data_IF_468855683554
#
_entry.id   IF_468855683554
#
_cell.length_a   1.000
_cell.length_b   1.000
_cell.length_c   1.000
_cell.angle_alpha   90.00
_cell.angle_beta   90.00
_cell.angle_gamma   90.00
#
_symmetry.space_group_name_H-M   'P 1'
#
loop_
_entity.id
_entity.type
_entity.pdbx_description
1 polymer ?
#
# COMPACT_ATOMS: atom_id res chain seq x y z
N UNK A 1 -18.60 12.35 16.51
CA UNK A 1 -17.58 12.67 15.70
C UNK A 1 -18.14 13.47 14.32
N UNK A 2 -17.81 15.09 14.20
CA UNK A 2 -17.94 15.90 13.57
C UNK A 2 -17.28 15.71 12.52
N UNK A 3 -17.79 15.36 11.50
CA UNK A 3 -17.37 15.08 9.82
C UNK A 3 -16.97 16.50 9.77
N UNK A 4 -16.20 16.87 9.23
CA UNK A 4 -15.89 17.93 8.51
C UNK A 4 -16.10 18.24 6.92
N UNK A 5 -16.97 18.99 6.48
CA UNK A 5 -17.13 19.30 5.21
C UNK A 5 -16.07 20.00 4.24
N UNK A 6 -15.49 19.02 3.81
CA UNK A 6 -14.32 19.18 3.39
C UNK A 6 -14.39 20.44 2.44
N UNK A 7 -13.63 21.91 2.87
CA UNK A 7 -14.34 23.21 2.25
C UNK A 7 -13.57 23.13 0.98
N UNK A 8 -14.11 24.00 -0.34
CA UNK A 8 -13.42 24.55 -1.27
C UNK A 8 -12.57 23.52 -2.29
N UNK A 9 -12.58 22.26 -2.22
CA UNK A 9 -12.44 21.72 -3.98
C UNK A 9 -13.15 22.66 -4.45
N UNK A 10 -12.19 23.34 -5.96
CA UNK A 10 -13.46 23.95 -7.26
C UNK A 10 -13.57 22.56 -8.21
N UNK A 11 -14.90 22.56 -7.97
CA UNK A 11 -16.12 21.20 -8.19
C UNK A 11 -16.43 21.17 -9.16
N UNK A 12 -15.66 22.58 -10.46
CA UNK A 12 -16.29 22.83 -11.69
C UNK A 12 -14.83 21.75 -12.49
N UNK A 13 -14.46 21.52 -12.19
CA UNK A 13 -12.99 20.92 -12.81
C UNK A 13 -13.42 19.15 -12.65
N UNK A 14 -14.44 18.66 -11.98
CA UNK A 14 -14.52 17.06 -11.91
C UNK A 14 -15.85 16.64 -12.00
N UNK A 15 -16.69 16.68 -13.31
CA UNK A 15 -17.87 16.63 -13.53
C UNK A 15 -18.17 15.22 -12.86
N UNK A 16 -17.46 13.97 -12.78
CA UNK A 16 -17.93 12.94 -12.66
C UNK A 16 -17.84 12.72 -10.99
N UNK A 17 -16.76 13.87 -10.38
CA UNK A 17 -16.97 13.58 -8.98
C UNK A 17 -18.49 14.33 -8.41
N UNK A 18 -19.30 15.22 -9.00
CA UNK A 18 -20.39 15.40 -8.79
C UNK A 18 -21.70 14.53 -9.20
N UNK A 19 -21.72 13.80 -9.89
CA UNK A 19 -22.44 12.49 -10.53
C UNK A 19 -22.19 11.55 -9.36
N UNK A 20 -20.76 11.38 -8.63
CA UNK A 20 -21.12 10.17 -7.72
C UNK A 20 -21.24 10.89 -6.51
N UNK A 21 -21.13 12.24 -5.92
CA UNK A 21 -21.83 12.81 -4.79
C UNK A 21 -23.15 12.54 -4.89
N UNK A 22 -24.25 12.52 -6.08
CA UNK A 22 -25.37 12.77 -5.98
C UNK A 22 -25.75 11.42 -5.89
N UNK A 23 -25.08 9.90 -6.30
CA UNK A 23 -25.15 8.94 -6.40
C UNK A 23 -25.58 8.55 -4.56
N UNK A 24 -24.49 9.14 -3.83
CA UNK A 24 -23.87 8.92 -2.88
C UNK A 24 -25.81 9.34 -1.83
N UNK A 25 -26.03 10.79 -2.30
CA UNK A 25 -27.40 11.12 -1.60
C UNK A 25 -28.32 10.28 -2.11
N UNK A 26 -28.51 9.96 -3.26
CA UNK A 26 -29.73 8.76 -3.52
C UNK A 26 -29.84 7.17 -3.26
N UNK A 27 -28.25 6.90 -2.65
CA UNK A 27 -28.48 5.51 -1.79
C UNK A 27 -29.06 5.87 -0.28
N UNK A 28 -28.49 7.21 0.42
CA UNK A 28 -29.08 7.56 1.54
C UNK A 28 -30.52 7.48 1.14
N UNK A 29 -31.01 8.15 0.67
CA UNK A 29 -32.75 8.34 0.29
C UNK A 29 -32.98 6.72 0.35
N UNK A 30 -32.73 6.19 -0.80
CA UNK A 30 -33.09 4.91 -1.04
C UNK A 30 -33.30 4.06 0.51
N UNK A 31 -32.40 4.14 1.24
CA UNK A 31 -31.67 3.09 2.39
C UNK A 31 -32.91 3.86 3.76
N UNK A 32 -32.81 5.11 3.52
CA UNK A 32 -33.94 5.92 4.78
C UNK A 32 -35.50 5.71 4.48
N UNK A 33 -35.95 5.14 3.29
CA UNK A 33 -37.35 4.75 3.21
C UNK A 33 -37.38 3.21 2.88
N UNK A 34 -36.42 2.30 3.16
CA UNK A 34 -36.38 0.73 3.02
C UNK A 34 -36.56 0.34 4.22
N UNK A 35 -35.82 1.01 5.38
CA UNK A 35 -35.58 0.57 6.91
C UNK A 35 -35.69 1.69 7.83
N UNK A 36 -35.76 1.66 8.69
CA UNK A 36 -36.14 2.69 10.62
C UNK A 36 -34.78 2.42 11.36
N UNK A 37 -34.41 0.95 11.11
CA UNK A 37 -32.79 0.42 11.38
C UNK A 37 -31.78 1.21 10.60
N UNK A 38 -30.33 2.16 11.53
CA UNK A 38 -29.37 2.07 10.17
C UNK A 38 -28.48 0.89 9.98
N UNK A 39 -28.43 0.78 8.41
CA UNK A 39 -27.94 -0.52 7.77
C UNK A 39 -26.55 -0.62 8.42
N UNK A 40 -26.31 -1.78 8.40
CA UNK A 40 -24.44 -1.57 9.01
C UNK A 40 -23.40 -2.42 7.54
N UNK A 41 -22.10 -1.96 7.52
CA UNK A 41 -21.32 -2.73 6.83
C UNK A 41 -20.21 -3.34 7.46
N UNK A 42 -19.46 -4.26 6.56
CA UNK A 42 -17.67 -4.94 6.52
C UNK A 42 -17.14 -4.18 5.82
N UNK A 43 -16.27 -3.64 5.97
CA UNK A 43 -15.07 -4.11 5.06
C UNK A 43 -13.82 -4.77 5.41
N UNK A 44 -13.21 -5.07 4.31
CA UNK A 44 -11.81 -6.06 4.73
C UNK A 44 -11.13 -6.02 3.60
N UNK A 45 -9.38 -5.48 3.99
CA UNK A 45 -8.52 -5.60 3.11
C UNK A 45 -7.50 -6.20 2.53
N UNK A 46 -7.42 -7.13 1.88
CA UNK A 46 -6.30 -8.28 1.22
C UNK A 46 -5.63 -7.81 0.80
N UNK A 47 -4.97 -6.29 0.63
CA UNK A 47 -3.83 -6.14 -0.55
C UNK A 47 -2.94 -5.37 0.72
N UNK A 48 -2.57 -4.42 -0.76
CA UNK A 48 -0.79 -3.56 -0.35
C UNK A 48 -1.71 -2.29 0.29
N UNK A 49 -0.62 -1.13 0.65
CA UNK A 49 -1.24 -0.05 1.44
C UNK A 49 -1.92 0.73 0.16
N UNK A 50 -1.47 0.62 -0.95
CA UNK A 50 -2.32 1.65 -2.26
C UNK A 50 -4.38 0.54 -2.38
N UNK A 51 -3.91 -0.58 -2.02
CA UNK A 51 -5.53 -0.91 -1.62
C UNK A 51 -6.54 -0.63 0.03
N UNK A 52 -4.86 -0.37 0.56
CA UNK A 52 -5.45 0.42 2.25
C UNK A 52 -6.46 2.03 1.90
N UNK A 53 -5.87 2.76 1.01
CA UNK A 53 -6.63 3.82 0.67
C UNK A 53 -7.22 3.86 0.13
N UNK A 54 -7.53 2.98 -0.92
CA UNK A 54 -9.35 2.48 -1.77
C UNK A 54 -9.93 1.73 -1.09
N UNK A 55 -9.47 0.89 0.11
CA UNK A 55 -10.64 0.64 1.00
C UNK A 55 -11.40 2.02 2.27
N UNK A 56 -10.12 3.03 2.52
CA UNK A 56 -10.44 3.68 3.31
C UNK A 56 -11.53 4.85 2.66
N UNK A 57 -11.14 4.94 1.20
CA UNK A 57 -12.32 5.77 0.50
C UNK A 57 -13.31 4.99 0.14
N UNK A 58 -13.68 3.72 -0.18
CA UNK A 58 -14.89 2.78 -0.21
C UNK A 58 -15.49 2.69 1.31
N UNK A 59 -15.26 2.74 2.34
CA UNK A 59 -15.66 3.36 3.68
C UNK A 59 -15.71 4.52 3.97
N UNK A 60 -15.57 5.34 3.62
CA UNK A 60 -16.02 6.92 3.78
C UNK A 60 -17.51 6.76 3.01
N UNK A 61 -17.79 6.39 1.56
CA UNK A 61 -18.66 6.36 0.98
C UNK A 61 -19.44 5.82 1.78
N UNK A 62 -19.36 4.35 2.39
CA UNK A 62 -20.44 3.58 3.06
C UNK A 62 -21.18 4.41 3.88
N UNK A 63 -20.37 5.22 4.23
CA UNK A 63 -20.59 6.08 5.92
C UNK A 63 -21.27 7.03 5.24
N UNK A 64 -21.45 7.89 4.35
CA UNK A 64 -21.78 8.78 3.26
C UNK A 64 -23.52 8.39 2.93
N UNK A 65 -23.26 7.22 2.57
CA UNK A 65 -24.47 6.70 2.34
C UNK A 65 -25.75 6.25 3.53
N UNK A 66 -25.07 6.57 4.24
CA UNK A 66 -25.57 6.36 5.57
C UNK A 66 -25.76 4.90 6.47
N UNK A 67 -24.70 4.38 6.40
CA UNK A 67 -24.40 2.83 6.60
C UNK A 67 -23.69 3.04 8.28
N UNK A 68 -23.25 2.18 8.92
CA UNK A 68 -22.63 1.74 9.92
C UNK A 68 -21.35 0.70 9.84
N UNK A 69 -20.21 1.40 10.13
CA UNK A 69 -18.97 0.53 10.18
C UNK A 69 -19.02 -1.29 11.32
N UNK A 70 -18.81 -2.00 11.20
CA UNK A 70 -18.99 -3.11 11.99
C UNK A 70 -17.99 -4.05 12.01
N UNK A 71 -17.50 -4.75 12.88
CA UNK A 71 -15.96 -5.58 13.15
C UNK A 71 -16.30 -7.41 12.24
N UNK A 72 -18.24 -7.26 11.83
CA UNK A 72 -18.45 -8.60 11.74
C UNK A 72 -18.95 -9.13 10.50
N UNK A 73 -18.66 -9.82 9.97
CA UNK A 73 -19.33 -10.67 8.28
C UNK A 73 -20.64 -10.35 8.28
N UNK A 74 -21.63 -10.29 9.71
CA UNK A 74 -22.71 -10.79 9.83
C UNK A 74 -23.61 -8.89 9.35
N UNK A 75 -23.52 -8.70 8.04
CA UNK A 75 -23.75 -6.84 8.10
C UNK A 75 -24.46 -7.12 7.04
N UNK A 76 -25.26 -6.34 6.57
CA UNK A 76 -26.30 -6.14 5.82
C UNK A 76 -25.41 -5.67 4.78
N UNK A 77 -24.13 -4.92 4.32
CA UNK A 77 -23.34 -5.17 2.74
C UNK A 77 -21.59 -5.46 3.55
N UNK A 78 -21.10 -6.55 2.63
CA UNK A 78 -19.91 -6.78 2.93
C UNK A 78 -19.21 -6.64 1.54
N UNK A 79 -17.35 -5.70 1.73
CA UNK A 79 -16.84 -5.53 0.97
C UNK A 79 -15.64 -5.86 1.00
N UNK A 80 -15.09 -6.50 0.03
CA UNK A 80 -13.62 -7.04 0.06
C UNK A 80 -12.92 -6.35 -0.97
N UNK A 81 -11.77 -6.01 -0.40
CA UNK A 81 -10.69 -5.08 -1.01
C UNK A 81 -9.67 -6.33 -1.32
N UNK A 82 -9.62 -6.77 -3.37
CA UNK A 82 -8.98 -7.51 -3.42
C UNK A 82 -7.54 -7.47 -4.01
N UNK A 83 -6.49 -8.67 -3.69
CA UNK A 83 -5.23 -8.28 -4.11
C UNK A 83 -4.91 -9.76 -5.13
N UNK A 84 -3.75 -9.19 -6.48
CA UNK A 84 -4.05 -10.25 -6.98
C UNK A 84 -1.85 -10.48 -6.68
N UNK A 85 -1.44 -9.83 -6.39
CA UNK A 85 -0.09 -9.48 -6.15
C UNK A 85 0.88 -10.72 -4.99
N UNK A 86 -0.34 -11.14 -4.02
CA UNK A 86 -0.16 -12.16 -2.80
C UNK A 86 -0.82 -13.57 -3.43
N UNK A 87 -0.28 -14.57 -3.48
CA UNK A 87 -1.20 -15.88 -3.74
C UNK A 87 -2.09 -15.92 -2.98
N UNK A 88 -1.70 -16.30 -1.48
CA UNK A 88 -2.79 -16.51 -0.52
C UNK A 88 -3.82 -15.79 -0.40
N UNK A 89 -3.41 -14.18 -0.80
CA UNK A 89 -5.10 -13.64 -0.23
C UNK A 89 -6.35 -13.91 -1.49
N UNK A 90 -5.38 -14.74 -3.14
CA UNK A 90 -7.10 -15.07 -3.64
C UNK A 90 -8.01 -16.27 -3.00
N UNK A 91 -7.39 -17.07 -2.22
CA UNK A 91 -7.59 -18.11 -1.60
C UNK A 91 -8.22 -17.63 -0.56
N UNK A 92 -8.16 -16.67 0.51
CA UNK A 92 -8.48 -16.31 1.73
C UNK A 92 -10.10 -15.65 1.24
N UNK A 93 -10.68 -14.79 0.11
CA UNK A 93 -11.19 -14.52 -0.52
C UNK A 93 -12.55 -15.31 -1.22
N UNK A 94 -12.00 -16.57 -1.44
CA UNK A 94 -13.24 -17.85 -1.90
C UNK A 94 -13.16 -18.66 -0.26
N UNK A 95 -12.21 -18.07 0.54
CA UNK A 95 -12.84 -19.07 1.95
C UNK A 95 -14.00 -17.62 2.49
N UNK A 96 -13.98 -16.83 2.98
CA UNK A 96 -14.66 -15.69 2.77
C UNK A 96 -16.01 -15.81 2.49
N UNK A 97 -16.15 -16.04 1.00
CA UNK A 97 -16.81 -16.21 -0.13
C UNK A 97 -18.44 -17.70 0.16
N UNK A 98 -17.04 -18.72 0.74
CA UNK A 98 -17.74 -19.90 1.51
C UNK A 98 -18.28 -20.06 2.64
N UNK A 99 -17.91 -19.30 3.80
CA UNK A 99 -18.14 -18.58 4.65
C UNK A 99 -19.49 -17.54 4.67
N UNK A 100 -19.55 -16.89 4.12
CA UNK A 100 -20.87 -15.86 3.51
C UNK A 100 -21.46 -16.49 2.89
N UNK A 101 -21.71 -17.92 1.92
CA UNK A 101 -23.06 -18.59 1.69
C UNK A 101 -23.39 -19.19 2.91
N UNK A 102 -23.19 -19.09 4.12
CA UNK A 102 -23.79 -19.67 5.21
C UNK A 102 -24.90 -18.71 5.84
N UNK A 103 -24.22 -17.20 5.44
CA UNK A 103 -24.57 -16.40 6.40
C UNK A 103 -26.21 -15.46 5.68
N UNK A 104 -25.81 -15.70 4.01
CA UNK A 104 -27.14 -15.40 3.52
C UNK A 104 -28.21 -15.54 3.56
N UNK A 105 -28.06 -17.15 3.96
CA UNK A 105 -29.70 -18.15 4.12
C UNK A 105 -30.73 -16.96 5.42
N UNK A 106 -29.39 -16.47 6.51
CA UNK A 106 -30.21 -16.19 7.44
C UNK A 106 -30.49 -14.54 7.04
N UNK A 107 -29.84 -13.65 6.36
CA UNK A 107 -29.72 -12.53 5.57
C UNK A 107 -29.37 -12.32 3.89
N UNK A 108 -30.83 -12.92 3.95
CA UNK A 108 -31.16 -12.90 2.10
C UNK A 108 -30.89 -11.25 1.43
N UNK A 109 -30.70 -9.95 2.06
CA UNK A 109 -30.74 -9.06 1.14
C UNK A 109 -29.00 -8.30 1.60
N UNK A 110 -28.53 -9.10 2.18
CA UNK A 110 -27.03 -9.05 2.12
C UNK A 110 -26.35 -8.24 1.19
N UNK A 111 -25.96 -7.65 0.68
CA UNK A 111 -24.90 -6.76 -0.23
C UNK A 111 -23.58 -7.43 -0.35
N UNK A 112 -23.11 -8.21 -1.11
CA UNK A 112 -21.87 -8.85 -0.83
C UNK A 112 -20.84 -7.80 -2.51
N UNK A 113 -19.91 -7.40 -2.25
CA UNK A 113 -19.20 -6.52 -2.79
C UNK A 113 -17.66 -6.70 -2.70
N UNK A 114 -16.93 -7.54 -4.30
CA UNK A 114 -15.72 -7.41 -4.68
C UNK A 114 -15.11 -6.22 -5.91
N UNK A 115 -14.10 -6.01 -4.97
CA UNK A 115 -13.41 -5.18 -5.74
C UNK A 115 -11.75 -5.00 -5.74
N UNK A 116 -11.06 -3.96 -6.87
CA UNK A 116 -9.25 -4.52 -6.45
C UNK A 116 -8.54 -4.87 -7.76
N UNK A 117 -7.50 -5.54 -7.36
CA UNK A 117 -6.59 -6.30 -8.53
C UNK A 117 -6.87 -7.22 -9.09
N UNK A 118 -7.26 -8.28 -7.77
CA UNK A 118 -8.08 -9.61 -8.86
C UNK A 118 -9.11 -9.45 -9.58
N UNK A 119 -9.77 -8.56 -9.34
CA UNK A 119 -11.25 -8.37 -10.10
C UNK A 119 -10.82 -8.15 -11.60
N UNK A 120 -9.30 -7.50 -12.00
CA UNK A 120 -8.82 -7.58 -12.93
C UNK A 120 -8.37 -8.38 -14.28
N UNK A 121 -8.46 -9.75 -13.43
CA UNK A 121 -7.97 -11.21 -14.30
C UNK A 121 -9.70 -11.75 -14.29
N UNK A 122 -9.61 -11.56 -15.28
CA UNK A 122 -10.35 -12.35 -16.52
C UNK A 122 -11.12 -13.77 -16.23
N UNK A 123 -9.83 -14.90 -15.56
CA UNK A 123 -10.42 -16.04 -15.23
C UNK A 123 -11.01 -15.88 -14.01
N UNK A 124 -10.68 -14.86 -12.61
CA UNK A 124 -11.41 -14.57 -11.88
C UNK A 124 -13.13 -14.61 -11.77
N UNK A 125 -13.20 -13.26 -12.78
CA UNK A 125 -14.52 -12.52 -12.58
C UNK A 125 -15.29 -13.73 -13.29
N UNK A 126 -14.81 -14.64 -14.27
CA UNK A 126 -15.51 -15.58 -15.12
C UNK A 126 -15.79 -16.73 -13.96
N UNK A 127 -15.13 -16.97 -13.13
CA UNK A 127 -15.12 -18.01 -11.82
C UNK A 127 -16.40 -17.27 -10.44
N UNK A 128 -16.18 -15.93 -10.40
CA UNK A 128 -16.78 -15.80 -9.68
C UNK A 128 -18.49 -15.37 -10.54
N UNK A 129 -18.42 -15.08 -11.65
CA UNK A 129 -19.67 -14.83 -12.19
C UNK A 129 -20.35 -16.40 -12.26
N UNK A 130 -19.83 -17.32 -12.38
CA UNK A 130 -20.33 -18.88 -12.54
C UNK A 130 -20.61 -19.36 -11.23
N UNK A 131 -19.72 -19.18 -10.23
CA UNK A 131 -19.85 -20.18 -8.87
C UNK A 131 -20.36 -19.29 -7.58
N UNK A 132 -20.46 -18.02 -7.84
CA UNK A 132 -20.72 -17.22 -6.73
C UNK A 132 -21.76 -15.92 -7.29
N UNK A 133 -22.78 -16.99 -7.61
CA UNK A 133 -23.74 -15.67 -8.29
C UNK A 133 -25.17 -14.88 -6.89
N UNK A 134 -24.52 -15.12 -5.74
CA UNK A 134 -24.76 -14.57 -4.76
C UNK A 134 -23.70 -13.11 -4.17
N UNK A 135 -23.02 -13.11 -4.94
CA UNK A 135 -22.08 -11.77 -5.07
C UNK A 135 -22.85 -10.81 -5.90
N UNK A 136 -23.43 -9.95 -5.75
CA UNK A 136 -24.39 -8.77 -6.05
C UNK A 136 -23.18 -7.96 -6.85
N UNK A 137 -22.16 -7.18 -6.71
CA UNK A 137 -21.39 -6.35 -7.05
C UNK A 137 -19.68 -6.98 -7.42
N UNK A 138 -19.29 -6.66 -8.79
CA UNK A 138 -17.89 -6.87 -8.73
C UNK A 138 -17.54 -5.66 -10.02
N UNK A 139 -16.20 -5.08 -9.27
CA UNK A 139 -15.34 -4.08 -10.14
C UNK A 139 -14.22 -3.99 -10.09
N UNK A 140 -13.54 -3.54 -10.91
CA UNK A 140 -12.03 -3.62 -11.30
C UNK A 140 -11.35 -2.35 -10.62
N UNK A 141 -10.33 -2.17 -10.76
CA UNK A 141 -9.06 -1.17 -9.75
C UNK A 141 -9.31 0.35 -10.87
N UNK A 142 -9.38 -0.08 -12.19
CA UNK A 142 -9.95 1.34 -12.80
C UNK A 142 -11.31 2.24 -12.83
N UNK A 143 -12.44 1.77 -12.27
CA UNK A 143 -13.50 2.35 -12.44
C UNK A 143 -14.18 2.34 -10.41
N UNK A 144 -13.18 2.34 -9.31
CA UNK A 144 -13.44 2.45 -7.83
C UNK A 144 -14.01 3.54 -7.99
N UNK A 145 -13.55 4.87 -8.68
CA UNK A 145 -14.74 5.99 -8.53
C UNK A 145 -16.47 6.17 -8.73
N UNK A 146 -16.51 4.85 -9.59
CA UNK A 146 -18.16 4.64 -10.03
C UNK A 146 -18.71 3.81 -8.92
N UNK A 147 -17.92 3.78 -8.19
CA UNK A 147 -18.53 2.67 -6.58
C UNK A 147 -19.85 3.43 -6.01
N UNK A 148 -20.40 4.79 -5.68
CA UNK A 148 -21.71 5.00 -5.66
C UNK A 148 -23.02 4.56 -6.58
N UNK A 149 -22.38 5.08 -7.80
CA UNK A 149 -23.38 4.66 -9.39
C UNK A 149 -23.46 2.83 -9.09
N UNK A 150 -22.59 2.21 -9.05
CA UNK A 150 -22.86 1.04 -9.20
C UNK A 150 -23.12 0.53 -8.01
N UNK A 151 -22.86 0.76 -6.67
CA UNK A 151 -24.02 0.31 -5.50
C UNK A 151 -25.20 0.56 -5.51
N UNK A 152 -25.49 1.87 -5.83
CA UNK A 152 -26.64 2.04 -6.29
C UNK A 152 -27.63 1.24 -7.31
N UNK A 153 -27.23 1.20 -7.81
CA UNK A 153 -28.43 0.35 -8.68
C UNK A 153 -28.04 -1.35 -8.09
N UNK A 154 -27.14 -1.74 -7.85
CA UNK A 154 -27.24 -3.09 -7.07
C UNK A 154 -28.18 -2.79 -5.47
N UNK A 155 -28.39 -1.75 -5.35
CA UNK A 155 -29.98 -1.72 -4.55
C UNK A 155 -31.18 -1.56 -4.83
N UNK A 156 -31.21 -1.79 -6.31
CA UNK A 156 -32.11 -1.75 -7.46
C UNK A 156 -32.68 -2.89 -7.64
N UNK A 157 -31.60 -4.19 -7.80
CA UNK A 157 -31.62 -5.55 -8.36
C UNK A 157 -31.17 -6.47 -7.96
N UNK A 158 -31.65 -7.62 -8.00
CA UNK A 158 -30.95 -9.16 -7.43
C UNK A 158 -29.83 -9.41 -8.42
N UNK A 159 -29.83 -8.92 -9.45
CA UNK A 159 -28.54 -9.44 -10.49
C UNK A 159 -27.45 -9.20 -9.97
N UNK A 160 -26.67 -9.92 -10.40
CA UNK A 160 -25.26 -9.66 -10.14
C UNK A 160 -24.62 -8.25 -11.08
N UNK A 161 -23.84 -7.46 -10.68
CA UNK A 161 -23.30 -6.61 -11.44
C UNK A 161 -22.21 -6.75 -11.42
N UNK A 162 -21.72 -6.62 -12.55
CA UNK A 162 -19.84 -7.11 -12.87
C UNK A 162 -19.58 -5.77 -14.08
N UNK A 163 -18.78 -4.83 -13.39
CA UNK A 163 -18.38 -3.79 -14.36
C UNK A 163 -16.92 -3.76 -14.22
N UNK A 164 -15.95 -4.05 -15.09
CA UNK A 164 -14.50 -3.95 -14.94
C UNK A 164 -13.96 -3.54 -16.43
N UNK A 165 -13.62 -2.07 -15.93
CA UNK A 165 -13.26 -1.10 -16.57
C UNK A 165 -11.17 -2.13 -17.39
N UNK A 166 -11.07 -2.12 -18.29
CA UNK A 166 -9.45 -2.70 -18.91
C UNK A 166 -8.95 -1.46 -18.48
N UNK A 167 -9.13 -0.35 -18.94
CA UNK A 167 -8.20 0.68 -18.42
C UNK A 167 -9.00 1.99 -18.27
N UNK A 168 -7.96 3.11 -17.80
CA UNK A 168 -8.88 4.33 -17.74
C UNK A 168 -8.01 5.38 -17.92
N UNK A 169 -7.82 6.48 -18.45
CA UNK A 169 -6.99 7.53 -18.63
C UNK A 169 -7.65 8.80 -17.92
N UNK A 170 -8.38 8.72 -16.59
CA UNK A 170 -9.17 9.35 -15.57
C UNK A 170 -8.18 9.53 -14.22
N UNK A 171 -8.00 10.91 -13.78
CA UNK A 171 -8.20 10.59 -12.21
C UNK A 171 -8.89 11.73 -11.71
N UNK A 172 -10.00 11.06 -10.88
CA UNK A 172 -10.64 11.42 -10.18
C UNK A 172 -10.70 11.66 -9.09
N UNK A 173 -10.43 12.87 -8.59
CA UNK A 173 -9.99 13.82 -7.21
C UNK A 173 -11.21 14.38 -6.67
N UNK A 174 -11.27 14.55 -4.83
CA UNK A 174 -12.14 14.61 -4.61
C UNK A 174 -13.50 13.66 -3.60
N UNK A 175 -12.71 12.52 -4.25
CA UNK A 175 -13.98 11.57 -3.59
C UNK A 175 -13.63 11.59 -2.24
N UNK A 176 -14.72 11.48 -1.45
CA UNK A 176 -14.87 11.00 0.13
C UNK A 176 -13.71 9.99 0.58
N UNK A 177 -12.91 10.75 1.52
CA UNK A 177 -11.81 9.65 2.12
C UNK A 177 -12.33 9.34 3.48
N UNK A 178 -11.98 8.01 4.42
CA UNK A 178 -11.68 8.19 6.12
C UNK A 178 -10.57 7.75 6.13
N UNK A 179 -10.02 7.80 7.37
CA UNK A 179 -8.76 7.42 7.68
C UNK A 179 -8.55 6.91 9.26
N UNK A 180 -8.08 5.56 9.17
CA UNK A 180 -8.01 4.62 10.17
C UNK A 180 -7.24 5.34 11.76
N UNK A 181 -6.45 6.38 11.03
CA UNK A 181 -5.63 7.42 12.35
C UNK A 181 -5.83 8.59 11.81
N UNK A 182 -6.33 9.44 12.69
CA UNK A 182 -6.03 11.27 12.73
C UNK A 182 -5.12 11.92 12.15
N UNK A 183 -3.65 11.24 13.23
CA UNK A 183 -2.50 11.49 12.47
C UNK A 183 -1.61 11.62 11.69
N UNK A 184 -1.76 10.13 10.71
CA UNK A 184 -1.23 9.81 9.91
C UNK A 184 -2.04 9.34 8.75
N UNK A 185 -1.71 9.60 7.38
CA UNK A 185 -2.44 8.69 6.53
C UNK A 185 -1.31 8.61 4.69
N UNK A 186 -1.95 7.69 4.03
CA UNK A 186 -1.34 7.78 2.81
C UNK A 186 -2.11 8.69 2.18
N UNK A 187 -1.20 9.02 0.96
CA UNK A 187 -1.77 9.78 -0.24
C UNK A 187 -1.24 9.43 -1.64
N UNK A 188 -1.71 9.00 -2.05
CA UNK A 188 -1.74 8.71 -3.75
C UNK A 188 -1.22 9.98 -4.53
N UNK A 189 -0.05 9.83 -5.04
CA UNK A 189 0.54 10.60 -6.18
C UNK A 189 0.88 9.49 -7.37
N UNK A 190 0.78 8.93 -7.73
CA UNK A 190 0.77 8.34 -8.85
C UNK A 190 -0.26 7.12 -8.82
N UNK A 191 -0.47 6.36 -10.01
CA UNK A 191 -1.52 5.05 -10.33
C UNK A 191 -0.50 4.37 -11.38
N UNK A 192 -0.75 3.31 -11.42
CA UNK A 192 -0.09 2.26 -12.67
C UNK A 192 1.36 2.07 -12.78
N UNK A 193 2.00 1.34 -13.27
CA UNK A 193 3.20 1.45 -13.80
C UNK A 193 3.84 0.91 -14.85
N UNK A 194 5.14 1.59 -15.90
CA UNK A 194 5.58 1.39 -16.70
C UNK A 194 6.74 0.53 -16.79
N UNK A 195 7.22 -0.03 -16.06
CA UNK A 195 8.25 -0.62 -15.41
C UNK A 195 8.52 -2.35 -16.36
N UNK A 196 7.09 -2.77 -16.36
CA UNK A 196 6.81 -4.05 -17.06
C UNK A 196 7.81 -5.24 -16.52
N UNK A 197 8.26 -5.56 -15.48
CA UNK A 197 9.09 -6.40 -15.11
C UNK A 197 8.40 -7.68 -15.28
N UNK A 198 9.13 -8.87 -15.42
CA UNK A 198 8.49 -9.96 -16.53
C UNK A 198 7.87 -11.13 -15.48
N UNK A 199 8.20 -10.66 -14.34
CA UNK A 199 7.01 -11.32 -13.31
C UNK A 199 6.19 -10.97 -12.79
N UNK A 200 6.01 -9.40 -12.77
CA UNK A 200 4.42 -8.20 -12.32
C UNK A 200 3.78 -8.42 -13.21
N UNK A 201 2.49 -8.29 -12.32
CA UNK A 201 1.07 -8.31 -13.21
C UNK A 201 0.47 -6.89 -12.60
N UNK A 202 1.40 -5.99 -12.11
CA UNK A 202 0.59 -4.76 -11.71
C UNK A 202 0.13 -3.85 -12.85
N UNK A 203 1.11 -3.65 -14.18
CA UNK A 203 0.90 -2.84 -15.15
C UNK A 203 -0.33 -3.69 -15.73
N UNK A 204 -0.93 -4.59 -15.97
CA UNK A 204 -2.08 -5.51 -16.49
C UNK A 204 -3.15 -5.24 -15.43
N UNK A 205 -2.97 -5.19 -14.49
CA UNK A 205 -3.83 -4.79 -13.06
C UNK A 205 -4.35 -3.21 -12.57
N UNK A 206 -3.13 -2.57 -12.97
CA UNK A 206 -3.35 -1.37 -12.48
C UNK A 206 -3.29 0.05 -13.47
N UNK A 207 -2.80 -0.71 -15.00
CA UNK A 207 -2.72 0.23 -16.00
C UNK A 207 -1.29 0.69 -15.99
N UNK A 208 -1.17 1.48 -17.41
CA UNK A 208 0.21 2.51 -17.76
C UNK A 208 0.34 3.69 -16.44
N UNK A 209 1.26 4.41 -16.40
CA UNK A 209 1.45 5.18 -15.28
C UNK A 209 0.85 6.50 -15.00
N UNK A 210 0.54 6.77 -14.43
CA UNK A 210 -0.46 8.19 -14.67
C UNK A 210 0.16 8.89 -13.03
N UNK A 211 0.72 10.47 -13.27
CA UNK A 211 0.51 10.94 -12.12
C UNK A 211 -0.30 12.04 -11.95
N UNK A 212 -0.56 12.28 -10.71
CA UNK A 212 -1.76 13.44 -10.34
C UNK A 212 -0.96 14.78 -10.26
N UNK A 213 -1.20 16.16 -10.69
CA UNK A 213 -0.84 17.29 -10.57
C UNK A 213 -0.33 17.03 -8.83
N UNK A 214 0.40 18.20 -9.23
CA UNK A 214 1.28 18.45 -8.28
C UNK A 214 0.44 19.51 -7.09
N UNK A 215 -0.51 20.41 -7.88
CA UNK A 215 -1.55 20.98 -6.56
C UNK A 215 -2.26 20.21 -6.26
N UNK A 216 -2.97 19.36 -6.49
CA UNK A 216 -3.60 18.57 -6.13
C UNK A 216 -3.36 17.65 -4.96
N UNK A 217 -2.50 17.30 -5.07
CA UNK A 217 -1.60 16.68 -4.28
C UNK A 217 -1.16 17.30 -2.96
N UNK A 218 -0.53 18.61 -3.13
CA UNK A 218 -0.39 19.44 -2.03
C UNK A 218 -1.61 20.06 -1.76
N UNK A 219 -2.28 20.63 -1.89
CA UNK A 219 -3.86 20.97 -1.48
C UNK A 219 -4.32 20.03 -0.54
N UNK A 220 -4.39 18.77 -1.20
CA UNK A 220 -5.06 17.05 -0.03
C UNK A 220 -4.54 17.03 1.08
N UNK A 221 -2.63 17.51 1.42
CA UNK A 221 -2.15 17.22 2.38
C UNK A 221 -2.32 18.10 2.55
N UNK A 222 -2.55 19.85 2.54
CA UNK A 222 -3.06 21.17 3.66
C UNK A 222 -3.84 20.75 4.23
N UNK A 223 -5.07 20.10 3.21
CA UNK A 223 -6.28 20.03 3.95
C UNK A 223 -5.90 18.68 5.04
N UNK A 224 -5.21 17.73 4.83
CA UNK A 224 -5.08 16.32 5.98
C UNK A 224 -4.39 17.31 7.14
N UNK A 225 -3.51 18.47 6.85
CA UNK A 225 -2.97 18.75 8.22
C UNK A 225 -3.55 19.91 9.10
N UNK A 226 -4.04 20.37 8.09
CA UNK A 226 -5.32 21.41 8.73
C UNK A 226 -6.25 20.23 9.64
N UNK A 227 -6.41 19.19 9.32
CA UNK A 227 -7.25 18.29 10.19
C UNK A 227 -6.71 17.21 11.02
N UNK A 228 -5.74 17.17 11.74
CA UNK A 228 -4.28 16.96 12.16
C UNK A 228 -3.64 16.12 11.70
N UNK A 229 -2.85 15.74 10.74
CA UNK A 229 -2.12 15.09 10.20
C UNK A 229 -0.83 15.32 9.94
N UNK A 230 0.42 14.90 10.63
CA UNK A 230 1.55 14.97 10.69
C UNK A 230 2.21 14.01 10.27
N UNK A 231 2.06 13.11 9.48
CA UNK A 231 2.99 12.22 9.20
C UNK A 231 1.79 11.43 7.70
N UNK A 232 2.73 11.58 7.04
CA UNK A 232 1.88 11.44 5.32
C UNK A 232 2.91 10.29 4.52
N UNK A 233 2.02 9.36 4.14
CA UNK A 233 3.05 8.33 3.32
C UNK A 233 2.99 8.85 1.96
N UNK A 234 3.73 8.75 0.75
CA UNK A 234 3.34 9.39 -0.61
C UNK A 234 3.18 7.65 -1.02
N UNK A 235 2.30 7.07 -2.16
CA UNK A 235 2.03 6.20 -2.13
C UNK A 235 2.17 5.98 -3.76
N UNK A 236 2.84 5.07 -4.68
CA UNK A 236 2.08 4.59 -5.99
C UNK A 236 3.27 3.49 -6.38
N UNK A 237 3.38 3.01 -7.60
CA UNK A 237 3.71 1.81 -8.03
C UNK A 237 5.06 1.85 -8.39
N UNK A 238 5.41 3.23 -8.40
CA UNK A 238 7.08 3.46 -8.93
C UNK A 238 7.16 4.70 -8.32
N UNK A 239 6.78 5.56 -7.50
CA UNK A 239 7.24 7.14 -6.99
C UNK A 239 7.97 7.57 -7.45
N UNK A 240 9.38 7.02 -8.03
CA UNK A 240 10.37 7.70 -8.14
C UNK A 240 10.38 8.39 -9.58
N UNK A 241 9.49 7.54 -10.32
CA UNK A 241 9.04 7.94 -11.60
C UNK A 241 7.67 9.12 -11.83
N UNK A 242 7.37 9.82 -10.64
CA UNK A 242 6.54 10.67 -10.43
C UNK A 242 6.86 11.97 -11.58
N UNK A 243 5.92 12.30 -12.23
CA UNK A 243 5.64 13.50 -13.06
C UNK A 243 6.10 13.72 -14.28
N UNK A 244 6.63 12.00 -15.17
CA UNK A 244 7.16 11.88 -16.24
C UNK A 244 5.57 11.97 -17.26
N UNK A 245 4.85 11.91 -16.79
CA UNK A 245 3.21 11.64 -17.43
C UNK A 245 2.55 12.75 -16.93
N UNK A 246 2.99 14.11 -16.75
CA UNK A 246 2.35 15.55 -16.49
C UNK A 246 2.41 15.62 -17.69
N UNK A 247 2.06 16.79 -18.51
CA UNK A 247 1.71 17.55 -19.40
C UNK A 247 3.01 18.74 -19.33
N UNK A 248 3.54 19.35 -18.14
CA UNK A 248 4.94 19.94 -17.65
C UNK A 248 5.53 18.94 -16.85
N UNK A 249 6.31 17.92 -17.22
CA UNK A 249 7.22 16.59 -16.33
C UNK A 249 7.96 17.98 -15.04
N UNK A 250 7.01 16.88 -13.80
CA UNK A 250 7.77 17.38 -12.46
C UNK A 250 8.69 16.43 -12.12
N UNK A 251 9.50 16.44 -11.05
CA UNK A 251 10.77 15.45 -10.49
C UNK A 251 10.01 15.04 -9.20
N UNK A 252 10.11 13.51 -9.20
CA UNK A 252 9.60 13.68 -7.28
C UNK A 252 10.00 13.87 -6.29
N UNK A 253 11.63 14.32 -6.60
CA UNK A 253 12.29 15.09 -5.66
C UNK A 253 11.69 16.63 -5.56
N UNK A 254 11.07 17.35 -6.86
CA UNK A 254 10.53 18.73 -6.83
C UNK A 254 9.34 19.15 -6.12
N UNK A 255 8.34 17.29 -6.16
CA UNK A 255 7.28 17.49 -4.99
C UNK A 255 7.77 17.02 -3.90
N UNK A 256 8.86 16.41 -3.32
CA UNK A 256 9.02 16.52 -1.92
C UNK A 256 9.04 17.69 -1.33
N UNK A 257 10.02 18.52 -2.29
CA UNK A 257 10.22 19.92 -1.92
C UNK A 257 9.40 21.04 -1.87
N UNK A 258 8.33 20.74 -2.41
CA UNK A 258 6.88 21.50 -2.77
C UNK A 258 6.06 21.08 -0.84
N UNK A 259 6.20 19.42 -0.99
CA UNK A 259 5.43 19.09 0.37
C UNK A 259 5.87 19.35 1.47
N UNK A 260 7.40 19.61 1.72
CA UNK A 260 8.24 19.81 2.80
C UNK A 260 7.78 21.21 3.12
N UNK A 261 7.08 22.12 2.37
CA UNK A 261 6.87 23.27 2.66
C UNK A 261 5.46 23.50 3.69
N UNK A 262 4.64 22.58 3.73
CA UNK A 262 3.58 22.48 4.35
C UNK A 262 3.72 22.80 5.80
N UNK A 263 3.79 23.58 6.30
CA UNK A 263 3.10 24.26 7.56
C UNK A 263 2.59 22.85 8.91
N UNK A 264 2.85 22.19 9.39
CA UNK A 264 2.38 21.56 10.93
C UNK A 264 2.76 20.24 10.06
N UNK A 265 3.08 19.48 8.61
CA UNK A 265 3.58 18.46 8.62
C UNK A 265 5.03 18.16 9.17
N UNK A 266 5.48 16.64 9.86
CA UNK A 266 6.26 16.88 10.88
C UNK A 266 7.46 15.42 9.89
N UNK A 267 6.77 15.00 9.40
CA UNK A 267 7.08 13.49 8.38
C UNK A 267 6.51 13.20 6.98
N UNK A 268 7.31 12.95 5.92
CA UNK A 268 7.30 12.63 4.85
C UNK A 268 7.68 11.40 4.71
N UNK A 269 6.83 10.02 4.40
CA UNK A 269 7.51 9.26 3.90
C UNK A 269 6.78 8.88 2.59
N UNK A 270 8.02 7.75 2.05
CA UNK A 270 7.20 7.15 0.60
C UNK A 270 7.76 5.71 0.57
N UNK A 271 7.02 5.05 -0.08
CA UNK A 271 7.46 3.13 -0.81
C UNK A 271 6.93 3.43 -2.22
N UNK A 272 7.93 2.52 -2.40
CA UNK A 272 8.15 1.15 -3.76
C UNK A 272 8.54 2.22 -4.70
N UNK A 273 10.34 2.39 -4.09
CA UNK A 273 11.09 2.92 -5.38
C UNK A 273 11.46 1.80 -6.10
N UNK A 274 12.13 2.35 -7.75
CA UNK A 274 12.43 1.67 -7.88
C UNK A 274 14.11 2.19 -8.52
N UNK A 275 15.05 1.18 -8.16
CA UNK A 275 16.73 1.56 -8.33
C UNK A 275 16.70 2.79 -9.80
N UNK A 276 16.35 2.04 -10.98
CA UNK A 276 16.59 2.84 -11.93
C UNK A 276 15.95 4.38 -12.03
N UNK A 277 15.12 4.37 -11.32
CA UNK A 277 14.53 5.78 -11.15
C UNK A 277 14.79 6.55 -9.82
N UNK A 278 16.27 6.35 -9.52
CA UNK A 278 16.63 6.86 -8.09
C UNK A 278 17.54 7.54 -8.48
N UNK A 279 17.37 8.94 -8.82
CA UNK A 279 18.18 10.24 -8.90
C UNK A 279 19.00 10.87 -7.41
N UNK A 280 20.10 11.73 -8.56
CA UNK A 280 20.69 11.67 -7.56
C UNK A 280 20.07 12.93 -6.92
N UNK A 281 19.32 13.99 -7.76
CA UNK A 281 18.54 14.57 -6.57
C UNK A 281 17.61 14.63 -5.67
N UNK A 282 17.02 13.07 -5.94
CA UNK A 282 16.21 12.53 -5.02
C UNK A 282 16.87 12.22 -3.49
N UNK A 283 18.10 11.64 -4.11
CA UNK A 283 18.88 11.27 -2.97
C UNK A 283 19.58 12.59 -1.88
N UNK A 284 19.88 13.48 -2.76
CA UNK A 284 20.15 15.08 -2.39
C UNK A 284 18.93 15.79 -1.13
N UNK A 285 17.36 15.56 -1.97
CA UNK A 285 16.60 16.43 -1.21
C UNK A 285 17.06 15.67 -0.18
N UNK A 286 16.88 14.30 -0.08
CA UNK A 286 16.17 13.44 1.24
C UNK A 286 17.42 13.90 2.14
N UNK A 287 18.77 14.17 1.60
CA UNK A 287 19.46 14.10 2.69
C UNK A 287 19.54 15.77 3.23
N UNK A 288 19.10 16.31 2.91
CA UNK A 288 18.73 18.10 3.30
C UNK A 288 17.61 18.05 3.90
N UNK A 289 16.71 17.66 3.63
CA UNK A 289 15.17 17.73 4.10
C UNK A 289 15.03 17.63 6.23
N UNK A 290 14.30 18.21 6.48
CA UNK A 290 14.09 18.10 7.96
C UNK A 290 12.51 16.86 8.36
N UNK A 291 11.90 16.57 7.42
CA UNK A 291 11.20 16.14 7.29
C UNK A 291 10.82 14.58 6.47
N UNK A 292 11.70 14.36 5.71
CA UNK A 292 11.64 13.00 4.84
C UNK A 292 12.71 12.21 5.97
N UNK A 293 11.68 11.26 6.10
CA UNK A 293 11.99 9.94 7.01
C UNK A 293 13.43 9.39 6.34
N UNK A 294 14.53 9.17 7.09
CA UNK A 294 15.61 8.41 7.27
C UNK A 294 15.16 7.04 7.10
N UNK A 295 14.43 6.53 5.70
CA UNK A 295 13.98 5.12 5.61
C UNK A 295 13.65 4.78 3.99
N UNK A 296 14.34 4.26 3.24
CA UNK A 296 14.41 4.00 2.39
C UNK A 296 13.98 2.50 1.75
N UNK A 297 12.99 2.34 0.72
CA UNK A 297 12.59 0.85 0.45
C UNK A 297 13.18 0.83 -0.95
N UNK A 298 14.62 -0.27 -1.27
CA UNK A 298 14.96 -0.14 -2.50
C UNK A 298 14.72 -1.25 -2.97
N UNK A 299 13.54 -2.38 -3.82
CA UNK A 299 13.51 -3.69 -3.98
C UNK A 299 14.82 -4.03 -5.20
N UNK A 300 15.43 -4.61 -4.54
CA UNK A 300 16.61 -5.43 -5.40
C UNK A 300 16.07 -6.78 -6.01
N UNK A 301 15.39 -7.12 -5.92
CA UNK A 301 14.62 -8.69 -6.28
C UNK A 301 15.46 -9.80 -6.77
N UNK A 302 17.05 -9.16 -7.12
CA UNK A 302 17.83 -10.41 -7.57
C UNK A 302 19.69 -9.77 -7.86
N UNK A 303 20.18 -10.18 -6.94
CA UNK A 303 21.85 -10.17 -7.19
C UNK A 303 22.34 -10.67 -7.82
N UNK A 304 21.45 -10.84 -9.03
CA UNK A 304 22.34 -11.61 -10.42
C UNK A 304 22.25 -10.40 -11.03
N UNK A 305 22.79 -10.22 -12.18
CA UNK A 305 23.10 -8.93 -13.46
C UNK A 305 22.15 -9.97 -14.88
N UNK A 306 22.27 -11.05 -14.77
CA UNK A 306 21.54 -12.11 -15.70
C UNK A 306 20.15 -11.72 -15.29
N UNK A 307 19.93 -12.52 -14.18
CA UNK A 307 19.10 -12.65 -13.93
C UNK A 307 18.03 -11.28 -13.55
N UNK A 308 18.33 -10.33 -13.43
CA UNK A 308 18.00 -8.50 -13.12
C UNK A 308 17.43 -8.50 -14.64
N UNK A 309 18.26 -8.80 -15.56
CA UNK A 309 17.94 -8.73 -17.68
C UNK A 309 16.71 -9.37 -17.90
N UNK A 310 16.59 -10.45 -16.79
CA UNK A 310 15.24 -11.53 -17.56
C UNK A 310 14.50 -11.06 -16.88
N UNK A 311 14.24 -10.66 -15.81
CA UNK A 311 13.49 -9.89 -14.57
C UNK A 311 12.83 -8.30 -15.79
N UNK A 312 13.53 -8.11 -16.70
CA UNK A 312 13.60 -6.73 -17.29
C UNK A 312 13.78 -5.60 -15.86
N UNK A 313 14.82 -5.46 -15.24
CA UNK A 313 15.17 -4.36 -14.58
C UNK A 313 15.54 -3.32 -14.59
N UNK A 314 16.31 -3.23 -16.10
CA UNK A 314 17.10 -2.29 -16.47
C UNK A 314 18.11 -1.90 -15.97
N UNK A 315 18.63 -2.57 -14.46
CA UNK A 315 19.98 -2.58 -13.82
C UNK A 315 20.72 -3.58 -13.43
N UNK A 316 22.11 -3.42 -13.48
CA UNK A 316 23.08 -4.70 -12.85
C UNK A 316 22.87 -4.60 -11.48
N UNK A 317 23.53 -5.67 -10.99
CA UNK A 317 23.89 -5.36 -9.62
C UNK A 317 24.95 -4.80 -8.81
N UNK A 318 25.96 -4.09 -10.46
CA UNK A 318 27.21 -2.87 -9.78
C UNK A 318 26.51 -1.47 -9.77
N UNK A 319 25.75 -1.44 -10.60
CA UNK A 319 24.92 -0.10 -10.53
C UNK A 319 23.71 -0.42 -9.40
N UNK A 320 23.51 -0.96 -8.89
CA UNK A 320 22.47 -1.12 -7.36
C UNK A 320 23.96 -1.03 -6.52
N UNK A 321 24.60 -1.71 -6.03
CA UNK A 321 25.37 -1.20 -4.87
C UNK A 321 26.04 0.01 -5.06
N UNK A 322 26.30 0.89 -6.70
CA UNK A 322 27.19 2.22 -6.63
C UNK A 322 25.62 2.80 -5.92
N UNK A 323 24.52 2.64 -6.08
CA UNK A 323 23.16 3.72 -5.37
C UNK A 323 23.18 3.23 -3.99
N UNK A 324 23.34 1.90 -3.32
CA UNK A 324 23.85 2.21 -2.22
C UNK A 324 24.72 2.69 -1.43
N UNK A 325 25.83 2.73 -1.82
CA UNK A 325 26.85 3.28 -1.37
C UNK A 325 26.71 4.81 -1.84
N UNK A 326 26.38 5.34 -3.01
CA UNK A 326 25.76 7.26 -2.99
C UNK A 326 24.69 7.21 -1.74
N UNK A 327 23.97 6.33 -1.34
CA UNK A 327 22.51 6.66 -0.21
C UNK A 327 23.17 6.48 0.78
N UNK A 328 24.18 5.64 1.38
CA UNK A 328 24.87 5.14 2.66
C UNK A 328 25.33 7.16 2.66
N UNK A 329 26.62 7.34 2.13
CA UNK A 329 26.94 8.90 1.44
C UNK A 329 26.51 9.90 2.40
N UNK A 330 25.77 10.17 1.81
CA UNK A 330 24.72 11.23 1.73
C UNK A 330 23.71 11.40 3.21
N UNK A 331 23.41 10.30 3.43
CA UNK A 331 22.63 9.94 4.69
C UNK A 331 23.41 9.08 5.56
N UNK A 332 24.17 9.13 6.64
CA UNK A 332 24.90 7.41 7.05
C UNK A 332 23.74 6.75 7.68
N UNK A 333 22.89 7.44 8.53
CA UNK A 333 21.89 6.55 9.36
C UNK A 333 20.94 6.13 8.59
N UNK A 334 20.70 6.12 7.23
CA UNK A 334 19.27 5.44 6.66
C UNK A 334 19.17 3.88 6.88
N UNK A 335 17.93 4.00 6.89
CA UNK A 335 17.27 2.62 7.35
C UNK A 335 17.37 1.61 6.10
N UNK A 336 18.00 1.03 5.04
CA UNK A 336 17.36 0.51 3.68
C UNK A 336 17.08 -1.01 4.19
N UNK A 337 15.85 -0.91 3.23
CA UNK A 337 14.66 -1.82 3.33
C UNK A 337 15.12 -2.36 1.77
N UNK A 338 14.41 -3.90 1.63
CA UNK A 338 14.54 -4.21 0.03
C UNK A 338 13.96 -5.53 -0.39
N UNK A 339 13.43 -5.99 -1.48
CA UNK A 339 12.67 -7.25 -1.77
C UNK A 339 13.35 -8.14 -2.48
N UNK A 340 13.21 -9.50 -2.12
CA UNK A 340 14.06 -10.18 -2.52
C UNK A 340 13.38 -11.45 -3.05
N UNK A 341 13.69 -11.90 -4.29
CA UNK A 341 12.81 -13.08 -4.89
C UNK A 341 13.99 -14.16 -5.39
N UNK A 342 13.86 -15.87 -5.03
CA UNK A 342 14.06 -16.81 -4.93
C UNK A 342 13.35 -17.38 -5.57
N UNK A 343 14.04 -18.65 -6.88
CA UNK A 343 13.54 -19.44 -7.39
C UNK A 343 13.11 -18.50 -8.93
N UNK A 344 13.07 -17.60 -9.71
CA UNK A 344 13.04 -17.32 -11.00
C UNK A 344 13.40 -18.14 -11.81
N UNK A 345 12.76 -18.11 -13.00
CA UNK A 345 12.69 -18.91 -13.98
C UNK A 345 14.15 -18.90 -14.79
N UNK A 346 15.11 -19.65 -14.62
CA UNK A 346 16.62 -20.13 -15.10
C UNK A 346 17.08 -19.49 -14.07
N UNK A 347 16.84 -19.18 -12.81
CA UNK A 347 18.06 -18.94 -11.91
C UNK A 347 19.09 -20.11 -11.37
N UNK A 348 20.17 -20.01 -11.70
CA UNK A 348 21.21 -20.87 -11.04
C UNK A 348 21.91 -20.98 -10.13
N UNK A 349 22.71 -21.66 -9.63
CA UNK A 349 22.51 -21.74 -7.99
C UNK A 349 24.26 -20.50 -8.19
N UNK A 350 24.57 -20.52 -9.10
CA UNK A 350 25.51 -19.34 -9.36
C UNK A 350 25.47 -18.12 -8.82
N UNK A 351 23.71 -17.33 -9.70
CA UNK A 351 22.89 -16.35 -9.82
C UNK A 351 22.67 -16.04 -8.45
N UNK A 352 22.26 -17.12 -7.34
CA UNK A 352 21.85 -17.22 -6.16
C UNK A 352 22.53 -16.50 -5.72
N UNK A 353 23.81 -17.36 -5.58
CA UNK A 353 25.05 -16.95 -4.51
C UNK A 353 25.92 -15.55 -4.63
N UNK A 354 25.30 -14.84 -6.12
CA UNK A 354 25.57 -13.35 -6.53
C UNK A 354 24.72 -12.44 -5.38
N UNK A 355 23.19 -13.51 -5.32
CA UNK A 355 22.56 -12.80 -4.69
C UNK A 355 22.31 -12.59 -3.36
N UNK A 356 23.30 -13.63 -2.70
CA UNK A 356 23.58 -13.68 -1.35
C UNK A 356 25.05 -12.30 -1.11
N UNK A 357 25.91 -12.66 -2.39
CA UNK A 357 26.81 -11.78 -2.01
C UNK A 357 26.35 -10.06 -1.71
N UNK A 358 25.32 -9.68 -2.90
CA UNK A 358 24.76 -8.30 -2.96
C UNK A 358 24.30 -7.91 -1.88
N UNK A 359 23.73 -8.87 -0.55
CA UNK A 359 22.57 -9.10 0.50
C UNK A 359 23.76 -8.68 1.32
N UNK A 360 25.05 -9.24 1.50
CA UNK A 360 26.50 -9.00 2.58
C UNK A 360 26.57 -7.69 2.28
N UNK A 361 26.72 -6.92 0.75
CA UNK A 361 27.37 -5.97 0.48
C UNK A 361 26.67 -4.50 1.08
N UNK A 362 25.54 -4.70 0.46
CA UNK A 362 24.33 -3.75 1.14
C UNK A 362 24.17 -3.70 1.87
N UNK A 363 23.74 -4.71 3.09
CA UNK A 363 23.57 -4.82 4.36
C UNK A 363 22.56 -3.72 4.96
N UNK A 364 21.50 -4.45 4.32
CA UNK A 364 19.91 -4.00 4.86
C UNK A 364 19.78 -4.39 6.58
N UNK A 365 18.54 -3.34 6.25
CA UNK A 365 18.16 -3.57 7.76
C UNK A 365 17.14 -4.59 7.89
N UNK A 366 15.97 -4.69 7.13
CA UNK A 366 15.32 -5.33 6.78
C UNK A 366 15.42 -5.88 5.34
N UNK A 367 15.06 -7.52 4.72
CA UNK A 367 14.63 -7.72 3.43
C UNK A 367 13.45 -8.32 3.64
N UNK A 368 12.33 -7.99 2.48
CA UNK A 368 11.26 -8.64 2.52
C UNK A 368 11.80 -9.96 0.76
N UNK A 369 11.44 -10.99 1.88
CA UNK A 369 11.50 -12.39 0.94
C UNK A 369 10.71 -12.83 0.09
N UNK A 370 11.04 -13.32 -0.46
CA UNK A 370 9.81 -14.19 -1.66
C UNK A 370 10.09 -15.04 -2.35
N UNK A 371 9.24 -16.56 -2.56
CA UNK A 371 9.27 -17.61 -3.51
C UNK A 371 8.37 -16.99 -4.73
N UNK A 372 9.58 -17.06 -6.12
CA UNK A 372 8.60 -16.80 -7.22
C UNK A 372 7.72 -17.22 -7.80
N UNK A 373 6.06 -16.90 -7.48
CA UNK A 373 4.92 -17.83 -7.73
C UNK A 373 4.63 -17.09 -9.27
N UNK A 374 4.44 -17.91 -9.91
CA UNK A 374 3.58 -17.91 -11.12
C UNK A 374 2.54 -16.89 -11.38
N UNK A 375 2.56 -15.79 -12.07
CA UNK A 375 1.15 -14.83 -12.12
C UNK A 375 0.72 -14.95 -13.65
N UNK A 376 -0.51 -15.45 -13.87
CA UNK A 376 -1.31 -15.55 -15.25
C UNK A 376 -0.70 -14.60 -16.11
N UNK A 377 -0.73 -14.30 -17.40
CA UNK A 377 -0.72 -13.61 -18.07
C UNK A 377 0.66 -12.42 -18.23
N UNK A 378 1.80 -12.60 -16.96
CA UNK A 378 3.09 -12.34 -17.46
C UNK A 378 3.85 -12.83 -18.05
N UNK A 379 5.20 -12.35 -18.74
CA UNK A 379 6.16 -13.31 -19.36
C UNK A 379 7.00 -14.60 -18.70
N UNK A 380 7.35 -14.30 -17.08
CA UNK A 380 7.87 -14.93 -16.18
C UNK A 380 6.78 -16.41 -16.41
N UNK A 381 5.83 -16.25 -16.29
CA UNK A 381 4.81 -17.53 -16.22
C UNK A 381 4.50 -18.54 -17.23
N UNK A 382 5.08 -17.58 -18.31
CA UNK A 382 5.72 -18.66 -20.03
C UNK A 382 7.02 -18.99 -19.86
N UNK A 383 7.91 -18.96 -19.41
CA UNK A 383 8.97 -19.02 -19.39
C UNK A 383 9.61 -20.70 -18.76
N UNK A 384 9.90 -21.65 -19.58
CA UNK A 384 10.02 -22.95 -19.39
C UNK A 384 10.85 -23.73 -18.34
N UNK A 385 12.18 -22.91 -17.62
CA UNK A 385 13.28 -22.75 -17.15
C UNK A 385 12.88 -22.81 -15.69
N UNK A 386 11.47 -23.34 -15.48
CA UNK A 386 11.43 -23.58 -14.04
C UNK A 386 12.00 -24.23 -12.62
N UNK A 387 12.44 -23.43 -11.93
CA UNK A 387 13.41 -23.73 -10.68
C UNK A 387 12.28 -24.79 -9.67
N UNK A 388 13.21 -26.41 -9.65
CA UNK A 388 12.65 -27.27 -8.89
C UNK A 388 12.22 -26.95 -7.35
N UNK A 389 11.10 -27.26 -7.19
CA UNK A 389 10.37 -26.72 -5.71
C UNK A 389 11.77 -27.10 -4.56
N UNK A 390 12.12 -27.71 -4.37
CA UNK A 390 12.99 -28.16 -3.47
C UNK A 390 14.73 -27.39 -3.63
N UNK A 391 15.23 -27.10 -4.49
CA UNK A 391 16.00 -26.22 -4.94
C UNK A 391 15.36 -24.77 -4.14
N UNK A 392 14.53 -24.55 -4.64
CA UNK A 392 14.15 -23.43 -4.03
C UNK A 392 13.27 -23.20 -2.60
N UNK A 393 13.11 -23.99 -2.11
CA UNK A 393 12.94 -23.96 -0.29
C UNK A 393 14.37 -23.99 0.23
N UNK A 394 15.19 -24.35 -0.75
CA UNK A 394 16.90 -24.72 0.00
C UNK A 394 17.31 -23.18 -0.25
N UNK A 395 17.32 -22.68 -0.91
CA UNK A 395 17.84 -20.92 -1.62
C UNK A 395 17.13 -20.46 -1.07
N UNK A 396 15.67 -20.62 -0.76
CA UNK A 396 14.58 -19.41 0.42
C UNK A 396 15.40 -19.54 1.80
N UNK A 397 15.45 -20.53 2.23
CA UNK A 397 16.39 -21.03 3.66
C UNK A 397 17.64 -20.32 3.76
N UNK A 398 18.38 -20.73 2.97
CA UNK A 398 19.17 -19.92 2.73
C UNK A 398 19.83 -18.47 3.01
N UNK A 399 18.56 -18.19 1.74
CA UNK A 399 18.62 -16.41 2.19
C UNK A 399 18.01 -15.63 3.18
N UNK A 400 16.70 -16.46 3.76
CA UNK A 400 16.26 -15.77 5.39
C UNK A 400 16.79 -16.19 6.19
N UNK A 401 18.47 -17.08 6.42
CA UNK A 401 19.11 -17.16 7.27
C UNK A 401 19.89 -16.16 7.38
N UNK A 402 20.47 -15.61 6.41
CA UNK A 402 21.68 -14.24 5.89
C UNK A 402 20.64 -13.42 6.73
N UNK A 403 19.73 -12.66 5.60
CA UNK A 403 18.68 -11.76 6.23
C UNK A 403 18.41 -11.67 7.31
N UNK A 404 18.05 -12.25 8.09
CA UNK A 404 17.81 -12.23 9.74
C UNK A 404 18.98 -12.17 10.53
N UNK A 405 20.23 -12.88 10.13
CA UNK A 405 21.15 -12.22 10.54
C UNK A 405 21.94 -10.76 10.62
N UNK A 406 22.07 -10.35 9.37
CA UNK A 406 22.49 -9.15 9.15
C UNK A 406 20.86 -7.57 9.04
N UNK A 407 19.94 -8.37 10.01
CA UNK A 407 18.84 -7.74 10.28
C UNK A 407 19.16 -7.73 11.69
N UNK A 408 19.48 -8.40 11.82
CA UNK A 408 19.92 -8.28 13.63
C UNK A 408 21.15 -7.60 14.02
N UNK A 409 22.36 -7.78 13.71
CA UNK A 409 23.42 -6.80 13.35
C UNK A 409 23.67 -5.40 13.04
N UNK A 410 22.39 -5.12 12.22
CA UNK A 410 22.23 -3.37 12.04
C UNK A 410 21.25 -3.23 12.66
N UNK A 411 20.33 -3.72 12.86
CA UNK A 411 19.53 -3.30 14.23
C UNK A 411 20.29 -2.65 15.29
N UNK A 412 21.12 -3.40 15.39
CA UNK A 412 21.42 -3.40 17.10
C UNK A 412 22.43 -1.94 17.48
N UNK A 413 22.85 -1.04 15.90
CA UNK A 413 22.89 0.17 15.74
C UNK A 413 22.33 1.34 16.88
N UNK A 414 21.32 1.29 16.83
CA UNK A 414 20.23 2.13 17.46
C UNK A 414 20.21 2.15 18.91
N UNK A 415 20.35 0.81 19.42
CA UNK A 415 20.56 0.21 20.81
C UNK A 415 20.94 1.37 21.47
N UNK A 416 20.72 1.92 23.05
CA UNK A 416 20.84 2.84 23.52
C UNK A 416 20.46 4.38 22.87
N UNK A 417 20.86 4.55 21.94
CA UNK A 417 20.25 5.92 21.60
C UNK A 417 18.63 6.41 21.97
N UNK A 418 18.45 7.44 22.32
CA UNK A 418 17.38 8.26 22.02
C UNK A 418 16.63 8.45 20.89
N UNK A 419 15.21 8.21 20.49
CA UNK A 419 14.82 8.18 19.24
C UNK A 419 13.50 9.03 19.41
N UNK A 420 13.48 10.16 18.80
CA UNK A 420 11.71 10.70 18.11
C UNK A 420 10.74 9.24 17.60
N UNK A 421 10.10 9.32 18.42
CA UNK A 421 8.87 8.14 18.21
C UNK A 421 7.36 9.18 17.78
N UNK A 422 7.07 8.43 16.79
CA UNK A 422 5.43 8.78 16.56
C UNK A 422 4.54 7.90 17.07
N UNK A 423 3.86 7.82 18.17
CA UNK A 423 2.97 6.86 18.55
C UNK A 423 2.19 6.23 18.18
N UNK A 424 1.64 5.28 17.51
CA UNK A 424 0.64 5.06 16.94
C UNK A 424 -0.74 4.02 17.20
N UNK A 425 -0.09 2.64 18.03
CA UNK A 425 -1.40 2.04 18.79
C UNK A 425 -0.74 1.67 20.40
N UNK A 426 -1.79 1.11 20.95
CA UNK A 426 -1.53 0.21 22.35
C UNK A 426 -1.65 -0.79 22.01
N UNK A 427 -0.15 -2.14 22.28
CA UNK A 427 -0.37 -3.60 22.37
C UNK A 427 -1.22 -3.71 23.91
N UNK A 428 -2.44 -4.13 23.49
CA UNK A 428 -3.39 -4.35 24.65
C UNK A 428 -2.49 -5.85 25.29
N UNK A 429 -2.07 -6.90 24.51
CA UNK A 429 -1.61 -8.23 25.29
C UNK A 429 -0.47 -7.46 26.43
N UNK A 430 0.58 -6.61 25.96
CA UNK A 430 1.55 -5.62 26.61
C UNK A 430 1.30 -5.08 27.65
N UNK A 431 0.18 -4.59 27.55
CA UNK A 431 -0.06 -2.75 28.07
C UNK A 431 1.43 -1.93 27.49
N UNK A 432 1.62 -2.37 26.97
CA UNK A 432 2.53 -1.34 26.11
C UNK A 432 2.45 -0.28 24.94
N UNK A 433 2.55 0.64 24.65
CA UNK A 433 2.75 1.73 23.84
C UNK A 433 3.30 1.14 22.42
N UNK A 434 3.18 1.46 21.34
CA UNK A 434 3.81 1.20 20.17
C UNK A 434 3.64 2.41 19.02
N UNK A 435 5.07 2.79 19.06
CA UNK A 435 5.15 3.36 17.71
C UNK A 435 6.45 3.62 17.10
N UNK A 436 6.70 4.34 16.10
CA UNK A 436 7.30 4.24 15.14
C UNK A 436 8.78 5.55 15.13
N UNK A 437 10.09 5.09 14.62
CA UNK A 437 11.22 5.95 14.34
C UNK A 437 10.74 7.20 13.09
N UNK A 438 11.52 7.75 12.95
CA UNK A 438 12.13 8.39 11.29
C UNK A 438 12.68 7.30 10.79
N UNK A 439 13.40 5.92 10.83
CA UNK A 439 14.17 5.02 10.41
C UNK A 439 13.01 3.78 10.16
N UNK A 440 11.86 4.26 10.53
CA UNK A 440 10.52 2.71 10.36
C UNK A 440 10.69 2.18 11.28
N UNK A 441 11.66 1.92 12.39
CA UNK A 441 11.69 0.98 13.59
C UNK A 441 10.76 0.81 14.68
N UNK A 442 10.21 -0.27 14.63
CA UNK A 442 9.07 -0.43 15.57
C UNK A 442 9.85 -0.48 17.28
N UNK A 443 8.74 0.30 17.94
CA UNK A 443 9.33 0.62 19.55
C UNK A 443 8.28 0.07 20.26
N UNK A 444 8.21 -0.66 21.08
CA UNK A 444 7.19 -0.65 22.31
C UNK A 444 7.82 -0.40 23.99
N UNK A 445 7.05 0.43 24.40
CA UNK A 445 7.71 1.02 25.40
C UNK A 445 6.37 1.79 26.43
N UNK A 446 6.63 1.60 27.71
CA UNK A 446 5.51 1.99 28.43
C UNK A 446 4.73 3.16 28.33
N UNK A 447 3.56 3.74 29.09
CA UNK A 447 3.46 4.45 28.65
C UNK A 447 1.07 5.03 28.22
N UNK A 448 1.18 6.22 28.55
CA UNK A 448 -0.56 6.21 28.64
C UNK A 448 -0.86 6.45 27.24
N UNK A 449 -2.16 6.26 27.08
CA UNK A 449 -2.93 6.05 25.75
C UNK A 449 -3.02 7.63 25.29
N UNK A 450 -3.20 8.41 25.69
CA UNK A 450 -3.34 9.66 25.42
C UNK A 450 -1.91 10.15 24.60
N UNK A 451 -0.57 9.89 24.89
CA UNK A 451 0.32 9.97 24.08
C UNK A 451 0.21 9.12 22.86
N UNK A 452 -1.06 8.48 22.12
CA UNK A 452 -1.66 7.96 20.90
C UNK A 452 -1.83 9.11 19.80
N UNK A 453 -1.10 9.27 18.99
CA UNK A 453 -0.64 10.35 17.99
C UNK A 453 0.18 11.69 18.11
N UNK A 454 0.85 11.04 19.17
CA UNK A 454 1.87 12.37 19.98
C UNK A 454 3.57 12.29 19.28
N UNK A 455 4.45 12.81 19.46
CA UNK A 455 5.82 12.39 19.02
C UNK A 455 6.73 12.61 20.72
N UNK A 456 7.21 10.99 20.77
CA UNK A 456 8.01 11.31 22.46
C UNK A 456 9.15 10.67 21.83
N UNK A 457 10.28 11.49 23.09
CA UNK A 457 11.81 11.04 22.96
C UNK A 457 11.35 9.84 23.83
N UNK A 458 12.15 8.25 23.28
CA UNK A 458 12.48 7.42 23.56
C UNK A 458 13.80 6.58 23.45
N UNK A 459 14.12 6.29 24.99
CA UNK A 459 15.75 5.55 25.20
C UNK A 459 15.58 4.41 24.60
N UNK A 460 16.02 3.64 23.27
CA UNK A 460 16.28 2.32 22.94
C UNK A 460 16.83 1.54 23.61
N UNK A 461 16.43 0.89 24.51
CA UNK A 461 17.14 -0.10 25.84
C UNK A 461 17.52 -1.63 25.30
N UNK A 462 16.47 -1.95 24.52
CA UNK A 462 16.87 -3.30 24.19
C UNK A 462 16.43 -3.61 22.84
N UNK A 463 17.03 -3.87 21.77
CA UNK A 463 16.94 -4.37 20.70
C UNK A 463 16.52 -6.31 20.24
N UNK A 464 15.38 -6.67 19.67
CA UNK A 464 14.86 -7.98 19.27
C UNK A 464 14.82 -8.13 17.90
N UNK A 465 15.66 -7.50 17.51
CA UNK A 465 15.89 -7.43 15.65
C UNK A 465 15.08 -6.72 14.98
N UNK A 466 14.12 -7.08 14.65
CA UNK A 466 12.86 -6.32 14.00
C UNK A 466 12.24 -4.96 14.94
N UNK A 467 12.49 -4.93 16.41
CA UNK A 467 11.67 -4.08 17.17
C UNK A 467 12.90 -3.59 18.46
N UNK A 468 12.37 -2.82 18.87
CA UNK A 468 13.08 -2.31 20.17
C UNK A 468 12.08 -2.14 21.31
N UNK A 469 12.53 -2.63 22.57
CA UNK A 469 11.82 -2.06 23.74
C UNK A 469 12.77 -0.83 24.44
N UNK A 470 11.78 0.33 24.98
CA UNK A 470 12.23 1.44 25.81
C UNK A 470 11.47 2.06 26.45
N UNK A 471 11.89 3.44 26.95
CA UNK A 471 11.61 4.02 28.29
C UNK A 471 11.31 5.46 27.29
N UNK A 472 10.12 6.05 27.99
CA UNK A 472 10.18 7.35 27.72
C UNK A 472 11.37 8.15 28.07
N UNK A 473 11.63 9.19 27.61
CA UNK A 473 12.94 10.09 28.12
C UNK A 473 12.15 11.48 28.67
N UNK A 474 12.15 11.48 29.88
CA UNK A 474 11.70 12.89 30.27
C UNK A 474 12.87 14.20 29.81
N UNK A 475 12.25 15.36 29.37
CA UNK A 475 13.39 16.74 28.45
C UNK A 475 13.85 17.25 30.16
#
# INVERSE_FOLDING_TARGET
MKFLVIGGIDLSQNKETEIQLQYIEKCKELLAKSSTKRPTFHIQNEGCQMNSIQTESIAAIMEKMGYEMVDTEDADAVVFNTCTVRENANQKIYGHLGHLKRIIRDHPDMKIVLFGCMMQEHHVVEKIRKDYKYVNLVFGTHNIHKFPELFYRTLQTDDQIIDIWKESDEIVEGMPTSRKYSFKTGVSVMFGCNNFCSYCIVPYVRGREKSREPQAIIREIEELVADGVTEIMLLGQNVNSYGKTLETPVTFAELLKEVEKIEGLKRIRFMTSHPKDLSDELIQTMAESQKICHHLHLPLQSGSSRVLKEMNRRYDKEKYLELVDKIRKAIPDISLTTDIMVGFPGETEEDFQETLDVVRKANYDTAFTFIYSKRSGTPAAGMENQVPEDVVKDRFSRLLTLVQEKGRENSSRFQGSVQEILVEDENREKGTLTGRTQHNLLVHFPGEKDLIGKYVKVSLDTCKGFYYFGHIVEE
#
